data_IF_819914470921
#
_entry.id   IF_819914470921
#
_cell.length_a   1.000
_cell.length_b   1.000
_cell.length_c   1.000
_cell.angle_alpha   90.00
_cell.angle_beta   90.00
_cell.angle_gamma   90.00
#
_symmetry.space_group_name_H-M   'P 1'
#
loop_
_entity.id
_entity.type
_entity.pdbx_description
1 polymer ?
#
# COMPACT_ATOMS: atom_id res chain seq x y z
N UNK A 1 -22.88 -2.65 57.24
CA UNK A 1 -21.52 -1.74 56.27
C UNK A 1 -22.12 -1.91 55.60
N UNK A 2 -21.79 -0.29 54.84
CA UNK A 2 -23.08 0.18 53.77
C UNK A 2 -21.71 0.35 52.71
N UNK A 3 -21.50 -0.90 51.46
CA UNK A 3 -20.88 -0.46 50.53
C UNK A 3 -21.17 0.55 49.68
N UNK A 4 -20.07 1.90 49.71
CA UNK A 4 -20.37 3.22 48.52
C UNK A 4 -20.01 2.77 47.38
N UNK A 5 -20.57 2.42 46.10
CA UNK A 5 -20.07 2.51 44.90
C UNK A 5 -20.27 3.46 44.22
N UNK A 6 -18.74 3.99 43.97
CA UNK A 6 -18.33 5.19 43.67
C UNK A 6 -18.54 5.21 42.49
N UNK A 7 -19.53 5.43 41.44
CA UNK A 7 -19.49 5.27 40.04
C UNK A 7 -19.32 6.55 39.32
N UNK A 8 -17.18 6.31 38.57
CA UNK A 8 -16.73 7.10 37.51
C UNK A 8 -17.68 7.64 36.70
N UNK A 9 -18.42 8.34 36.07
CA UNK A 9 -18.89 8.61 35.10
C UNK A 9 -17.86 9.61 34.44
N UNK A 10 -17.11 9.02 33.39
CA UNK A 10 -16.10 9.80 32.57
C UNK A 10 -17.03 10.67 31.62
N UNK A 11 -17.18 11.48 31.65
CA UNK A 11 -17.90 12.69 30.48
C UNK A 11 -16.39 12.86 29.52
N UNK A 12 -16.49 11.71 28.56
CA UNK A 12 -15.94 12.81 27.69
C UNK A 12 -16.54 13.65 26.87
N UNK A 13 -16.55 14.90 27.00
CA UNK A 13 -16.77 15.90 26.40
C UNK A 13 -16.05 16.15 25.28
N UNK A 14 -16.54 15.80 24.20
CA UNK A 14 -16.30 16.30 22.63
C UNK A 14 -16.65 17.43 22.27
N UNK A 15 -15.77 18.21 22.56
CA UNK A 15 -15.40 19.63 21.89
C UNK A 15 -16.06 19.50 20.59
N UNK A 16 -17.37 19.61 20.50
CA UNK A 16 -18.02 19.58 18.90
C UNK A 16 -17.41 21.17 18.75
N UNK A 17 -16.06 20.80 17.48
CA UNK A 17 -15.86 22.23 16.57
C UNK A 17 -17.27 22.95 16.13
N UNK A 18 -17.09 24.28 15.66
CA UNK A 18 -18.17 24.65 14.79
C UNK A 18 -18.09 24.30 13.42
N UNK A 19 -19.21 24.22 12.57
CA UNK A 19 -19.27 24.52 11.70
C UNK A 19 -19.25 25.69 10.78
N UNK A 20 -17.76 26.11 11.28
CA UNK A 20 -17.44 27.55 10.17
C UNK A 20 -15.70 26.97 9.24
N UNK A 21 -15.26 28.33 8.81
CA UNK A 21 -14.31 27.66 7.91
C UNK A 21 -12.97 26.90 9.10
N UNK A 22 -12.73 28.24 9.96
CA UNK A 22 -11.82 27.70 11.47
C UNK A 22 -11.89 26.61 12.10
N UNK A 23 -13.55 26.61 12.19
CA UNK A 23 -13.73 25.39 13.50
C UNK A 23 -13.52 23.85 12.33
N UNK A 24 -13.59 23.93 11.16
CA UNK A 24 -13.59 22.99 9.72
C UNK A 24 -12.08 22.70 10.34
N UNK A 25 -11.02 23.89 10.03
CA UNK A 25 -9.41 23.70 9.90
C UNK A 25 -8.82 23.08 11.01
N UNK A 26 -9.61 23.83 12.61
CA UNK A 26 -8.99 23.16 14.06
C UNK A 26 -9.48 21.63 13.69
N UNK A 27 -10.79 21.15 13.66
CA UNK A 27 -11.02 19.66 13.65
C UNK A 27 -10.16 19.03 12.55
N UNK A 28 -9.95 19.19 11.35
CA UNK A 28 -8.83 18.73 10.57
C UNK A 28 -7.88 18.60 11.03
N UNK A 29 -7.03 19.34 11.45
CA UNK A 29 -5.82 19.29 12.34
C UNK A 29 -5.13 18.61 13.04
N UNK A 30 -6.98 18.85 14.01
CA UNK A 30 -6.57 17.63 15.64
C UNK A 30 -7.15 16.33 15.49
N UNK A 31 -7.63 15.78 14.21
CA UNK A 31 -7.81 14.69 13.94
C UNK A 31 -6.61 13.94 13.15
N UNK A 32 -5.84 14.79 12.66
CA UNK A 32 -4.40 14.34 11.96
C UNK A 32 -3.17 14.48 13.07
N UNK A 33 -3.40 15.30 14.22
CA UNK A 33 -2.71 15.65 15.17
C UNK A 33 -2.98 14.30 15.89
N UNK A 34 -3.90 13.84 16.51
CA UNK A 34 -4.13 12.83 17.25
C UNK A 34 -3.95 11.41 16.34
N UNK A 35 -4.86 11.36 15.48
CA UNK A 35 -4.84 10.33 15.09
C UNK A 35 -3.83 9.65 14.06
N UNK A 36 -2.96 10.73 13.32
CA UNK A 36 -2.28 9.77 12.17
C UNK A 36 -0.92 9.50 12.44
N UNK A 37 -0.61 8.47 12.32
CA UNK A 37 0.60 7.74 12.77
C UNK A 37 1.35 7.57 12.29
N UNK A 38 2.47 8.71 11.62
CA UNK A 38 3.31 9.03 10.43
C UNK A 38 3.94 10.40 10.82
N UNK A 39 3.65 11.46 11.74
CA UNK A 39 4.23 12.48 12.20
C UNK A 39 5.49 12.28 12.20
N UNK A 40 5.88 12.35 13.58
CA UNK A 40 7.25 11.84 14.03
C UNK A 40 8.28 10.91 13.04
N UNK A 41 8.00 10.11 12.51
CA UNK A 41 8.71 9.51 11.25
C UNK A 41 8.42 10.58 10.12
N UNK A 42 7.91 11.14 9.77
CA UNK A 42 7.84 12.54 8.30
C UNK A 42 8.76 12.75 9.30
N UNK A 43 8.27 14.03 10.43
CA UNK A 43 9.40 14.58 11.07
C UNK A 43 10.62 14.24 11.10
N UNK A 44 11.21 13.15 11.03
CA UNK A 44 12.63 12.48 11.05
C UNK A 44 12.89 12.86 9.21
N UNK A 45 11.87 11.96 8.46
CA UNK A 45 12.62 11.53 7.33
C UNK A 45 12.52 12.82 5.96
N UNK A 46 12.25 13.78 6.54
CA UNK A 46 11.82 15.59 5.95
C UNK A 46 11.55 16.50 6.53
N UNK A 47 11.53 16.80 8.04
CA UNK A 47 11.42 17.67 8.54
C UNK A 47 9.77 18.61 8.72
N UNK A 48 8.92 17.65 8.56
CA UNK A 48 7.39 18.04 8.78
C UNK A 48 7.36 18.41 9.94
N UNK A 49 7.42 19.20 10.23
CA UNK A 49 6.69 20.27 11.19
C UNK A 49 4.98 20.77 11.59
N UNK A 50 4.46 19.80 11.97
CA UNK A 50 2.93 19.77 12.27
C UNK A 50 2.50 20.95 12.72
N UNK A 51 2.98 21.46 13.53
CA UNK A 51 2.70 22.52 14.34
C UNK A 51 2.78 24.09 13.42
N UNK A 52 4.10 23.89 12.56
CA UNK A 52 4.35 25.09 11.83
C UNK A 52 3.03 25.10 10.74
N UNK A 53 2.84 24.18 9.83
CA UNK A 53 1.64 23.49 8.96
C UNK A 53 1.01 24.11 9.23
N UNK A 54 0.31 23.97 10.95
CA UNK A 54 -1.17 24.48 11.44
C UNK A 54 -0.74 26.34 11.19
N UNK A 55 0.15 27.03 11.68
CA UNK A 55 0.18 28.25 11.28
C UNK A 55 0.23 28.91 9.94
N UNK A 56 0.93 27.97 9.10
CA UNK A 56 0.98 28.59 7.96
C UNK A 56 -0.28 28.32 7.03
N UNK A 57 -0.88 27.47 7.67
CA UNK A 57 -2.49 27.46 6.70
C UNK A 57 -3.35 27.64 7.26
N UNK A 58 -3.96 28.27 9.09
CA UNK A 58 -4.41 28.75 9.43
C UNK A 58 -4.32 30.55 9.73
N UNK A 59 -3.47 30.97 8.77
CA UNK A 59 -3.31 32.02 8.14
C UNK A 59 -3.94 32.96 6.99
N UNK A 60 -4.65 31.57 6.25
CA UNK A 60 -5.29 31.64 5.10
C UNK A 60 -6.42 31.93 5.54
N UNK A 61 -6.93 31.28 6.55
CA UNK A 61 -8.49 31.14 6.55
C UNK A 61 -8.97 32.71 6.72
N UNK A 62 -10.00 32.74 6.37
CA UNK A 62 -11.08 33.77 6.50
C UNK A 62 -12.64 33.74 6.73
N UNK A 63 -13.78 34.50 7.53
CA UNK A 63 -15.09 33.90 8.38
C UNK A 63 -16.09 33.72 6.87
N UNK A 64 -15.34 34.35 6.05
CA UNK A 64 -16.58 34.07 4.79
C UNK A 64 -15.98 33.46 3.90
N UNK A 65 -15.36 32.55 4.23
CA UNK A 65 -14.42 31.49 3.15
C UNK A 65 -15.24 30.51 2.61
N UNK A 66 -16.12 30.47 1.58
CA UNK A 66 -16.75 29.46 0.66
C UNK A 66 -16.03 27.90 0.76
N UNK A 67 -16.95 26.91 0.64
CA UNK A 67 -16.66 25.70 0.81
C UNK A 67 -15.45 25.23 -0.01
N UNK A 68 -15.60 25.67 -1.84
CA UNK A 68 -14.47 25.86 -2.46
C UNK A 68 -12.63 26.15 -1.94
N UNK A 69 -12.79 27.31 -1.45
CA UNK A 69 -11.36 28.11 -0.83
C UNK A 69 -11.32 27.14 -0.06
N UNK A 70 -12.28 26.55 0.92
CA UNK A 70 -11.88 26.11 2.06
C UNK A 70 -11.62 24.84 2.01
N UNK A 71 -11.98 24.17 0.84
CA UNK A 71 -11.03 22.65 0.37
C UNK A 71 -9.77 22.59 -0.14
N UNK A 72 -10.04 23.56 -0.72
CA UNK A 72 -8.47 23.83 -1.67
C UNK A 72 -7.40 23.82 -0.45
N UNK A 73 -7.82 24.57 0.93
CA UNK A 73 -6.80 25.06 1.59
C UNK A 73 -6.54 23.83 2.66
N UNK A 74 -7.74 23.00 2.71
CA UNK A 74 -7.62 21.94 3.70
C UNK A 74 -6.78 20.91 2.77
N UNK A 75 -6.71 20.86 1.98
CA UNK A 75 -6.53 20.01 0.49
C UNK A 75 -5.07 19.75 1.16
N UNK A 76 -4.28 21.10 0.59
CA UNK A 76 -3.09 21.62 0.06
C UNK A 76 -2.13 21.15 1.49
N UNK A 77 -2.71 21.91 2.42
CA UNK A 77 -2.41 21.20 4.15
C UNK A 77 -2.00 19.75 4.06
N UNK A 78 -3.30 19.07 4.19
CA UNK A 78 -2.98 17.40 4.05
C UNK A 78 -1.86 17.07 2.83
N UNK A 79 -1.73 17.57 2.26
CA UNK A 79 -0.48 17.61 1.20
C UNK A 79 1.26 17.55 1.62
N UNK A 80 1.27 18.49 2.71
CA UNK A 80 2.23 18.30 3.72
C UNK A 80 2.36 17.01 3.84
N UNK A 81 1.40 15.98 4.62
CA UNK A 81 1.76 14.45 5.23
C UNK A 81 2.70 13.85 3.45
N UNK A 82 2.64 14.02 2.54
CA UNK A 82 3.01 12.98 1.68
C UNK A 82 2.41 11.88 1.70
N UNK A 83 1.38 11.58 1.35
CA UNK A 83 0.61 10.48 2.35
C UNK A 83 -0.46 9.50 1.26
N UNK A 84 -0.45 9.48 -0.02
CA UNK A 84 -1.36 8.68 -0.78
C UNK A 84 -2.92 8.16 -0.57
N UNK A 85 -2.39 7.76 1.16
CA UNK A 85 -3.75 7.53 2.04
C UNK A 85 -4.40 8.47 2.41
N UNK A 86 -4.15 9.80 2.69
CA UNK A 86 -4.32 10.75 3.14
C UNK A 86 -5.58 11.90 2.15
N UNK A 87 -6.76 11.83 2.32
CA UNK A 87 -7.48 12.24 1.55
C UNK A 87 -8.88 13.14 2.03
N UNK A 88 -8.99 14.34 1.31
CA UNK A 88 -10.36 14.86 2.28
C UNK A 88 -11.28 14.63 0.77
N UNK A 89 -12.41 14.27 1.78
CA UNK A 89 -13.77 14.09 0.56
C UNK A 89 -14.76 15.26 0.48
N UNK A 90 -14.92 15.84 -0.32
CA UNK A 90 -16.44 16.43 0.10
C UNK A 90 -17.59 16.15 -1.40
N UNK A 91 -18.70 16.54 -1.74
CA UNK A 91 -19.47 16.14 -2.57
C UNK A 91 -19.23 15.58 -3.78
N UNK A 92 -18.42 16.61 -4.22
CA UNK A 92 -18.20 17.01 -5.55
C UNK A 92 -16.11 16.90 -6.12
N UNK A 93 -15.25 16.89 -4.80
CA UNK A 93 -13.84 16.53 -4.93
C UNK A 93 -13.45 15.82 -4.18
N UNK A 94 -12.42 15.37 -4.51
CA UNK A 94 -11.58 14.29 -3.51
C UNK A 94 -9.99 14.55 -3.62
N UNK A 95 -9.38 15.34 -2.57
CA UNK A 95 -8.23 15.23 -2.69
C UNK A 95 -7.39 14.26 -2.59
N UNK A 96 -6.06 13.96 -3.53
CA UNK A 96 -5.17 13.31 -3.66
C UNK A 96 -3.50 13.51 -3.57
N UNK A 97 -2.69 12.89 -3.02
CA UNK A 97 -0.94 13.17 -3.10
C UNK A 97 -0.14 12.11 -4.13
N UNK A 98 0.19 12.84 -5.45
CA UNK A 98 0.90 11.73 -6.49
C UNK A 98 1.90 11.90 -6.88
N UNK A 99 2.78 12.57 -5.94
CA UNK A 99 3.95 12.69 -6.52
C UNK A 99 4.74 11.26 -6.16
N UNK A 100 4.62 10.58 -5.10
CA UNK A 100 5.06 9.38 -5.06
C UNK A 100 5.24 8.50 -5.94
N UNK A 101 4.52 8.85 -7.24
CA UNK A 101 4.61 8.18 -8.33
C UNK A 101 4.80 9.10 -9.35
N UNK A 102 4.10 10.40 -9.44
CA UNK A 102 4.30 11.31 -10.62
C UNK A 102 5.37 11.86 -11.27
N UNK A 103 6.12 11.66 -10.30
CA UNK A 103 7.70 12.57 -11.01
C UNK A 103 8.71 11.03 -11.14
N UNK A 104 8.35 9.60 -10.90
CA UNK A 104 9.38 8.33 -11.51
C UNK A 104 8.72 8.20 -12.79
N UNK A 105 9.72 7.05 -13.48
CA UNK A 105 8.98 6.17 -14.20
C UNK A 105 7.85 5.22 -14.32
N UNK A 106 7.41 5.37 -14.97
CA UNK A 106 6.07 4.47 -15.25
C UNK A 106 6.86 3.04 -15.31
N UNK A 107 7.48 2.80 -15.95
CA UNK A 107 8.14 1.22 -15.86
C UNK A 107 7.08 0.12 -16.33
N UNK A 108 5.69 0.43 -17.20
CA UNK A 108 4.93 -0.13 -17.86
C UNK A 108 4.28 0.40 -18.38
N UNK A 109 4.13 -0.59 -19.64
CA UNK A 109 3.66 -0.27 -20.87
C UNK A 109 2.37 -1.41 -21.16
N UNK A 110 1.45 -1.25 -21.40
CA UNK A 110 -0.17 -1.82 -21.13
C UNK A 110 0.17 -2.78 -22.11
N UNK A 111 0.21 -1.66 -23.57
CA UNK A 111 0.32 -2.64 -25.24
C UNK A 111 1.44 -3.97 -24.81
N UNK A 112 2.70 -3.20 -24.34
CA UNK A 112 3.83 -4.09 -24.21
C UNK A 112 3.08 -5.39 -23.41
N UNK A 113 3.01 -5.16 -22.00
CA UNK A 113 2.35 -5.82 -21.52
C UNK A 113 1.66 -7.07 -22.07
N UNK A 114 0.97 -6.39 -22.61
CA UNK A 114 -0.32 -7.18 -23.30
C UNK A 114 0.44 -8.43 -24.35
N UNK A 115 1.34 -8.11 -24.81
CA UNK A 115 2.55 -9.20 -26.04
C UNK A 115 2.74 -10.14 -25.26
N UNK A 116 3.30 -10.09 -24.04
CA UNK A 116 3.93 -11.06 -23.20
C UNK A 116 2.46 -12.12 -22.41
N UNK A 117 1.67 -11.44 -22.17
CA UNK A 117 -0.08 -12.47 -22.02
C UNK A 117 -0.07 -12.97 -23.25
N UNK A 118 -0.17 -12.86 -24.22
CA UNK A 118 -0.41 -13.11 -25.48
C UNK A 118 -1.97 -13.41 -25.64
N UNK A 119 -2.64 -13.97 -27.05
CA UNK A 119 -4.01 -14.04 -27.46
C UNK A 119 -4.98 -14.75 -26.35
N UNK A 120 -4.21 -15.71 -25.81
CA UNK A 120 -4.74 -16.82 -25.42
C UNK A 120 -4.85 -17.23 -23.81
N UNK A 121 -4.38 -15.99 -23.23
CA UNK A 121 -4.21 -15.90 -21.99
C UNK A 121 -5.82 -16.20 -20.85
N UNK A 122 -5.56 -16.84 -20.42
CA UNK A 122 -6.63 -17.29 -19.02
C UNK A 122 -6.61 -15.78 -18.08
N UNK A 123 -8.07 -15.77 -17.51
CA UNK A 123 -8.22 -15.06 -16.75
C UNK A 123 -8.90 -16.10 -15.19
N UNK A 124 -8.44 -15.86 -14.44
CA UNK A 124 -9.31 -16.60 -13.15
C UNK A 124 -9.85 -14.96 -12.20
N UNK A 125 -10.47 -15.01 -11.29
CA UNK A 125 -10.90 -14.22 -10.48
C UNK A 125 -10.20 -12.63 -10.66
N UNK A 126 -9.96 -11.81 -11.89
CA UNK A 126 -9.20 -10.72 -12.28
C UNK A 126 -7.47 -10.80 -12.30
N UNK A 127 -7.29 -12.15 -11.89
CA UNK A 127 -5.56 -12.49 -12.55
C UNK A 127 -5.82 -13.03 -13.71
N UNK A 128 -4.66 -12.34 -14.75
CA UNK A 128 -4.49 -13.21 -16.01
C UNK A 128 -3.40 -13.68 -15.82
N UNK A 129 -3.64 -14.45 -16.74
CA UNK A 129 -1.96 -15.59 -16.75
C UNK A 129 -1.69 -16.17 -17.78
N UNK A 130 -0.55 -16.69 -18.55
CA UNK A 130 0.26 -17.73 -19.61
C UNK A 130 1.35 -18.17 -19.21
N UNK A 131 1.68 -19.24 -20.13
CA UNK A 131 3.35 -19.64 -20.27
C UNK A 131 3.88 -18.78 -21.23
N UNK A 132 4.77 -18.15 -20.87
CA UNK A 132 5.84 -17.98 -21.87
C UNK A 132 6.38 -18.52 -22.76
N UNK A 133 7.62 -18.12 -23.99
CA UNK A 133 7.99 -19.47 -24.75
C UNK A 133 8.98 -20.14 -24.28
N UNK A 134 9.58 -19.88 -23.04
CA UNK A 134 10.78 -20.34 -22.13
C UNK A 134 10.61 -20.86 -21.05
N UNK A 135 9.05 -21.93 -21.02
CA UNK A 135 8.44 -22.16 -19.96
C UNK A 135 8.58 -21.57 -19.04
N UNK A 136 8.49 -20.19 -18.66
CA UNK A 136 8.08 -19.33 -17.61
C UNK A 136 6.65 -18.79 -17.46
N UNK A 137 5.93 -19.14 -16.13
CA UNK A 137 4.97 -18.76 -15.39
C UNK A 137 5.01 -17.11 -16.19
N UNK A 138 3.38 -16.57 -15.84
CA UNK A 138 3.34 -15.24 -16.31
C UNK A 138 2.19 -14.87 -15.58
N UNK A 139 2.48 -14.05 -14.61
CA UNK A 139 0.79 -13.57 -13.97
C UNK A 139 0.90 -12.31 -13.77
N UNK A 140 -0.09 -11.50 -14.00
CA UNK A 140 -0.43 -9.76 -14.10
C UNK A 140 -1.72 -9.89 -13.05
N UNK A 141 -1.65 -9.09 -12.23
CA UNK A 141 -2.15 -8.91 -11.08
C UNK A 141 -2.51 -7.53 -10.40
N UNK A 142 -3.52 -6.91 -11.51
CA UNK A 142 -3.30 -5.50 -11.70
C UNK A 142 -4.32 -4.76 -10.52
N UNK A 143 -4.56 -5.55 -9.24
CA UNK A 143 -5.88 -4.72 -8.47
C UNK A 143 -6.25 -5.95 -7.33
N UNK A 144 -5.92 -5.69 -5.91
CA UNK A 144 -6.03 -6.60 -4.90
C UNK A 144 -7.65 -6.05 -4.16
N UNK A 145 -8.11 -5.63 -5.08
CA UNK A 145 -9.32 -5.34 -5.38
C UNK A 145 -10.49 -6.27 -5.19
N UNK A 146 -10.14 -7.14 -6.71
CA UNK A 146 -11.04 -8.37 -7.25
C UNK A 146 -10.58 -9.36 -5.98
N UNK A 147 -11.64 -9.95 -5.87
CA UNK A 147 -11.67 -11.45 -5.01
C UNK A 147 -11.42 -12.42 -5.77
N UNK A 148 -10.29 -12.74 -5.16
CA UNK A 148 -9.30 -14.49 -5.49
C UNK A 148 -9.99 -15.57 -4.70
N UNK A 149 -10.50 -16.37 -5.07
CA UNK A 149 -10.72 -17.33 -3.95
C UNK A 149 -9.26 -18.53 -4.01
N UNK A 150 -9.67 -19.26 -3.14
CA UNK A 150 -8.42 -20.50 -2.90
C UNK A 150 -8.60 -21.30 -4.00
N UNK A 151 -9.69 -21.88 -4.75
CA UNK A 151 -9.83 -22.66 -5.76
C UNK A 151 -9.06 -21.98 -7.11
N UNK A 152 -9.40 -20.46 -7.27
CA UNK A 152 -8.74 -19.89 -8.32
C UNK A 152 -7.00 -19.83 -8.36
N UNK A 153 -6.50 -19.67 -6.79
CA UNK A 153 -5.47 -20.17 -7.07
C UNK A 153 -4.77 -21.59 -7.40
N UNK A 154 -5.59 -22.58 -6.49
CA UNK A 154 -5.47 -23.73 -6.93
C UNK A 154 -5.02 -24.17 -8.50
N UNK A 155 -6.02 -23.88 -9.43
CA UNK A 155 -6.25 -24.43 -10.60
C UNK A 155 -4.72 -23.11 -11.74
N UNK A 156 -4.58 -21.89 -11.19
CA UNK A 156 -3.67 -21.55 -11.50
C UNK A 156 -2.29 -21.88 -11.39
N UNK A 157 -1.76 -22.24 -10.12
CA UNK A 157 -0.84 -22.37 -9.48
C UNK A 157 -0.68 -23.86 -10.54
N UNK A 158 -1.48 -24.73 -10.49
CA UNK A 158 -1.81 -26.55 -11.18
C UNK A 158 -1.14 -26.51 -12.40
N UNK A 159 -1.97 -25.31 -13.55
CA UNK A 159 -1.58 -25.16 -14.75
C UNK A 159 -0.36 -24.63 -14.54
N UNK A 160 0.00 -23.65 -14.51
CA UNK A 160 1.81 -23.13 -14.40
C UNK A 160 2.65 -24.31 -13.76
N UNK A 161 2.27 -25.39 -13.22
CA UNK A 161 3.32 -26.06 -12.29
C UNK A 161 4.28 -27.40 -13.17
N UNK A 162 4.29 -27.40 -14.58
CA UNK A 162 5.04 -27.39 -15.47
C UNK A 162 6.49 -26.29 -15.56
N UNK A 163 6.04 -25.08 -15.53
CA UNK A 163 7.37 -23.75 -15.87
C UNK A 163 7.83 -24.23 -14.70
N UNK A 164 9.26 -23.57 -15.37
CA UNK A 164 10.48 -23.83 -14.67
C UNK A 164 10.51 -22.69 -13.41
N UNK A 165 9.73 -21.21 -13.77
CA UNK A 165 9.89 -20.39 -12.58
C UNK A 165 8.65 -19.57 -13.06
N UNK A 166 8.45 -18.43 -12.09
CA UNK A 166 7.37 -17.65 -12.03
C UNK A 166 7.61 -16.45 -11.72
N UNK A 167 7.20 -15.48 -12.89
CA UNK A 167 7.10 -14.36 -12.63
C UNK A 167 5.19 -14.10 -12.04
N UNK A 168 5.17 -12.97 -11.29
CA UNK A 168 4.25 -12.30 -10.53
C UNK A 168 4.34 -10.74 -10.81
N UNK A 169 3.73 -10.34 -11.67
CA UNK A 169 3.74 -9.05 -12.18
C UNK A 169 2.32 -7.95 -11.44
N UNK A 170 2.67 -7.64 -10.28
CA UNK A 170 1.89 -6.59 -9.46
C UNK A 170 2.38 -4.72 -9.78
N UNK A 171 3.00 -4.55 -10.90
CA UNK A 171 3.09 -3.16 -11.78
C UNK A 171 2.01 -2.80 -11.60
N UNK A 172 1.64 -0.97 -11.19
CA UNK A 172 0.38 -0.88 -11.15
C UNK A 172 -1.11 -1.37 -10.60
N UNK A 173 -0.66 -2.01 -9.67
CA UNK A 173 -1.51 -2.50 -8.61
C UNK A 173 -1.50 -1.87 -7.52
N UNK A 174 -2.91 -0.98 -7.63
CA UNK A 174 -2.65 0.45 -6.29
C UNK A 174 -3.02 -0.24 -4.92
N UNK A 175 -3.03 -1.65 -5.20
CA UNK A 175 -4.17 -2.28 -3.53
C UNK A 175 -5.31 -3.07 -3.87
N UNK A 176 -5.98 -2.78 -2.33
CA UNK A 176 -6.89 -3.48 -2.02
C UNK A 176 -6.89 -3.87 -0.50
N UNK A 177 -7.67 -5.11 -0.52
CA UNK A 177 -7.83 -6.14 0.42
C UNK A 177 -6.29 -6.57 1.40
N UNK A 178 -5.69 -6.61 2.00
CA UNK A 178 -4.51 -6.90 2.81
C UNK A 178 -4.80 -8.33 2.97
N UNK A 179 -6.07 -8.86 2.98
CA UNK A 179 -6.61 -11.06 3.30
C UNK A 179 -5.91 -11.69 1.97
N UNK A 180 -6.27 -10.64 0.95
CA UNK A 180 -5.75 -11.33 -0.62
C UNK A 180 -4.39 -11.24 -0.31
N UNK A 181 -3.52 -10.08 0.01
CA UNK A 181 -2.17 -10.13 0.00
C UNK A 181 -1.92 -11.30 0.71
N UNK A 182 -2.66 -11.70 2.00
CA UNK A 182 -1.84 -12.91 2.29
C UNK A 182 -2.23 -14.28 1.76
N UNK A 183 -3.23 -14.60 1.26
CA UNK A 183 -4.00 -15.44 0.87
C UNK A 183 -3.03 -15.84 -0.98
N UNK A 184 -2.40 -14.67 -1.35
CA UNK A 184 -1.76 -15.12 -2.30
C UNK A 184 -0.23 -15.09 -1.70
N UNK A 185 0.56 -14.56 -0.86
CA UNK A 185 1.75 -14.63 -0.11
C UNK A 185 1.89 -16.23 0.56
N UNK A 186 0.82 -16.45 1.09
CA UNK A 186 0.57 -18.34 1.36
C UNK A 186 0.92 -19.36 0.59
N UNK A 187 0.49 -18.86 -0.97
CA UNK A 187 1.13 -19.65 -1.43
C UNK A 187 2.74 -19.99 -1.84
N UNK A 188 3.66 -19.19 -1.07
CA UNK A 188 4.80 -19.33 -1.67
C UNK A 188 5.80 -19.78 -0.33
N UNK A 189 5.55 -20.28 0.53
CA UNK A 189 5.66 -20.85 1.53
C UNK A 189 5.44 -22.27 2.10
N UNK A 190 6.59 -22.94 2.83
CA UNK A 190 6.03 -24.13 3.34
C UNK A 190 6.09 -24.02 4.90
N UNK A 191 6.41 -23.19 5.35
CA UNK A 191 6.91 -23.01 6.75
C UNK A 191 6.47 -21.60 7.63
N UNK A 192 6.12 -21.53 8.59
CA UNK A 192 5.09 -19.74 8.89
C UNK A 192 6.60 -19.11 9.15
N UNK A 193 6.53 -17.82 7.84
CA UNK A 193 7.55 -16.92 8.03
C UNK A 193 7.23 -15.67 8.58
N UNK A 194 7.96 -15.07 9.51
CA UNK A 194 7.47 -13.53 10.19
C UNK A 194 8.04 -12.52 8.81
N UNK A 195 6.83 -11.32 8.53
CA UNK A 195 7.19 -10.99 7.55
C UNK A 195 7.24 -9.57 7.93
N UNK A 196 6.52 -9.45 9.19
CA UNK A 196 7.15 -7.52 9.37
C UNK A 196 6.21 -7.83 11.06
N UNK A 197 5.85 -6.52 11.28
CA UNK A 197 5.47 -6.21 12.59
C UNK A 197 4.33 -5.35 12.15
N UNK A 198 2.88 -4.93 12.95
CA UNK A 198 1.92 -3.54 12.97
C UNK A 198 2.06 -2.62 14.62
N UNK A 199 2.02 -1.77 14.38
CA UNK A 199 1.36 -1.71 15.76
C UNK A 199 -0.21 -0.40 15.71
N UNK A 200 -0.49 -0.35 16.58
CA UNK A 200 -2.19 0.85 17.00
C UNK A 200 -1.90 1.45 17.76
N UNK A 201 -2.42 2.59 17.16
CA UNK A 201 -3.06 4.05 18.10
C UNK A 201 -3.47 3.57 19.41
N UNK A 202 -2.79 4.31 21.01
CA UNK A 202 -3.01 3.29 22.13
C UNK A 202 -3.12 4.76 23.24
N UNK A 203 -3.04 5.95 21.96
CA UNK A 203 -3.78 7.39 22.55
C UNK A 203 -3.18 8.46 21.84
N UNK A 204 -3.72 9.84 22.45
CA UNK A 204 -3.78 11.13 21.13
C UNK A 204 -1.73 11.58 20.30
N UNK A 205 -1.12 11.07 21.67
CA UNK A 205 0.41 11.44 21.57
C UNK A 205 0.47 11.19 19.85
N UNK A 206 1.63 11.36 19.64
CA UNK A 206 2.46 11.21 18.11
C UNK A 206 2.85 9.35 17.97
N UNK A 207 3.69 9.28 19.33
CA UNK A 207 3.75 7.77 19.98
C UNK A 207 3.46 7.04 20.80
N UNK A 208 2.14 7.37 21.02
CA UNK A 208 1.31 6.32 21.87
C UNK A 208 0.94 5.09 20.97
N UNK A 209 1.64 4.67 20.81
CA UNK A 209 1.44 2.84 20.36
C UNK A 209 1.35 1.83 20.65
N UNK A 210 0.89 0.79 20.51
CA UNK A 210 1.11 -0.60 21.46
C UNK A 210 2.25 -0.93 20.91
N UNK A 211 2.90 -2.11 21.75
CA UNK A 211 3.60 -2.77 21.32
C UNK A 211 3.65 -3.47 19.44
N UNK A 212 4.88 -3.36 18.98
CA UNK A 212 4.58 -3.87 17.81
C UNK A 212 4.24 -5.58 17.50
N UNK A 213 3.60 -5.67 16.85
CA UNK A 213 2.44 -7.10 17.20
C UNK A 213 2.69 -7.78 16.08
N UNK A 214 3.70 -9.17 15.78
CA UNK A 214 3.96 -9.76 14.43
C UNK A 214 3.36 -10.38 13.64
N UNK A 215 3.34 -9.77 12.17
CA UNK A 215 2.80 -10.19 11.40
C UNK A 215 3.23 -11.68 10.59
N UNK A 216 2.58 -12.71 10.11
CA UNK A 216 3.41 -13.89 9.89
C UNK A 216 2.59 -14.50 8.93
N UNK A 217 3.27 -14.99 7.86
CA UNK A 217 2.16 -15.56 6.84
C UNK A 217 2.85 -17.11 6.57
N UNK A 218 1.68 -17.96 6.94
CA UNK A 218 1.32 -19.32 7.10
C UNK A 218 1.02 -19.95 5.89
N UNK A 219 1.43 -21.39 5.33
CA UNK A 219 1.45 -22.26 4.65
C UNK A 219 0.15 -22.17 4.84
N UNK A 220 -0.46 -21.61 3.72
CA UNK A 220 -1.96 -22.54 2.78
C UNK A 220 -1.85 -24.02 2.94
N UNK A 221 -2.79 -24.03 4.36
CA UNK A 221 -3.23 -25.66 4.26
C UNK A 221 -3.85 -26.19 3.50
N UNK A 222 -3.61 -27.46 3.10
CA UNK A 222 -4.39 -28.31 1.97
C UNK A 222 -4.49 -28.10 0.62
N UNK A 223 -3.77 -27.10 0.10
CA UNK A 223 -4.21 -25.87 -1.17
C UNK A 223 -2.63 -26.25 -2.00
N UNK A 224 -2.32 -25.96 -2.88
CA UNK A 224 -1.15 -25.68 -4.12
C UNK A 224 -0.63 -25.10 -3.58
N UNK A 225 0.94 -24.89 -3.41
CA UNK A 225 1.58 -24.35 -2.83
C UNK A 225 2.66 -24.07 -4.36
N UNK A 226 3.34 -22.85 -4.92
CA UNK A 226 4.71 -22.49 -5.59
C UNK A 226 5.97 -23.27 -5.17
N UNK A 227 6.77 -24.27 -5.14
CA UNK A 227 7.61 -24.24 -4.42
C UNK A 227 9.17 -24.20 -5.71
N UNK A 228 9.36 -23.00 -6.36
CA UNK A 228 10.34 -23.04 -7.71
C UNK A 228 10.94 -21.90 -7.42
N UNK A 229 11.22 -21.07 -8.61
CA UNK A 229 11.93 -19.11 -8.05
C UNK A 229 10.94 -18.73 -8.22
N UNK A 230 10.52 -17.57 -8.27
CA UNK A 230 9.85 -16.46 -8.39
C UNK A 230 10.12 -15.32 -8.91
N UNK A 231 10.04 -14.42 -9.54
CA UNK A 231 10.32 -12.94 -9.40
C UNK A 231 9.33 -11.94 -9.11
N UNK A 232 9.04 -11.12 -8.73
CA UNK A 232 7.65 -10.67 -7.99
C UNK A 232 8.09 -8.61 -9.40
N UNK A 233 7.42 -8.31 -9.92
CA UNK A 233 7.93 -7.10 -10.80
C UNK A 233 7.24 -6.10 -10.05
N UNK A 234 7.61 -5.03 -9.63
CA UNK A 234 7.62 -4.13 -8.90
C UNK A 234 7.38 -2.48 -9.67
N UNK A 235 6.73 -1.74 -9.02
CA UNK A 235 6.76 -0.14 -9.80
C UNK A 235 6.40 1.20 -8.40
N UNK A 236 6.54 2.27 -8.53
CA UNK A 236 6.25 3.61 -8.14
C UNK A 236 4.39 3.41 -7.95
N UNK A 237 3.48 2.60 -8.48
CA UNK A 237 2.02 2.15 -8.66
C UNK A 237 1.69 0.96 -8.08
N UNK A 238 2.89 0.04 -7.49
CA UNK A 238 2.99 -0.91 -6.45
C UNK A 238 2.36 -0.76 -5.43
N UNK A 239 1.17 0.09 -4.58
CA UNK A 239 0.47 0.46 -3.14
C UNK A 239 0.07 -0.05 -2.82
N UNK A 240 0.11 0.33 -1.49
CA UNK A 240 -0.56 -0.32 -0.23
C UNK A 240 -0.92 -1.66 -0.10
N UNK A 241 -1.54 -2.43 -0.19
CA UNK A 241 -2.19 -3.91 0.45
C UNK A 241 -1.45 -4.50 -1.03
N UNK A 242 -0.33 -4.07 -2.09
CA UNK A 242 0.15 -4.32 -3.01
C UNK A 242 1.95 -4.13 -2.91
N UNK A 243 2.33 -3.01 -1.58
CA UNK A 243 3.14 -2.66 -1.04
C UNK A 243 3.44 -4.14 0.41
N UNK A 244 2.49 -4.53 1.00
CA UNK A 244 2.54 -5.41 1.85
C UNK A 244 2.78 -6.52 1.22
N UNK A 245 1.98 -7.07 0.17
CA UNK A 245 2.37 -8.18 -0.64
C UNK A 245 4.00 -8.43 -0.90
N UNK A 246 4.01 -7.51 -1.65
CA UNK A 246 6.08 -7.48 -2.02
C UNK A 246 6.70 -7.27 -0.75
N UNK A 247 6.24 -6.14 0.36
CA UNK A 247 6.64 -7.27 1.56
C UNK A 247 6.93 -8.37 2.54
N UNK A 248 6.25 -9.29 2.51
CA UNK A 248 5.85 -10.56 2.39
C UNK A 248 6.71 -11.45 1.12
N UNK A 249 6.45 -10.93 0.22
CA UNK A 249 7.28 -11.76 -1.06
C UNK A 249 8.98 -11.89 -0.77
N UNK A 250 9.42 -10.72 -0.15
CA UNK A 250 10.24 -10.23 0.13
C UNK A 250 11.34 -11.10 1.30
N UNK A 251 10.47 -11.81 1.88
CA UNK A 251 10.48 -12.71 3.26
C UNK A 251 10.76 -14.44 2.60
N UNK A 252 10.03 -14.63 1.21
CA UNK A 252 9.88 -15.65 0.52
C UNK A 252 11.22 -16.39 0.09
N UNK A 253 11.50 -17.70 0.73
CA UNK A 253 13.25 -18.04 0.63
C UNK A 253 13.05 -18.18 -0.84
N UNK A 254 12.32 -17.91 -1.91
CA UNK A 254 12.73 -18.85 -3.43
C UNK A 254 12.32 -16.88 -3.60
N UNK A 255 12.03 -16.40 -3.98
CA UNK A 255 11.43 -14.82 -4.38
C UNK A 255 12.27 -14.42 -4.25
N UNK A 256 12.65 -13.61 -5.64
CA UNK A 256 13.00 -11.87 -5.61
C UNK A 256 12.33 -10.87 -6.57
N UNK A 257 12.25 -9.83 -5.73
CA UNK A 257 11.98 -8.60 -6.23
C UNK A 257 12.47 -7.63 -7.39
N UNK A 258 11.97 -7.44 -8.44
CA UNK A 258 12.54 -6.42 -9.47
C UNK A 258 11.56 -5.66 -10.26
N UNK A 259 12.46 -4.77 -10.73
CA UNK A 259 11.98 -3.37 -11.38
C UNK A 259 12.11 -2.23 -10.23
N UNK A 260 10.90 -1.26 -10.22
CA UNK A 260 11.47 -0.50 -9.21
C UNK A 260 10.84 -0.33 -7.51
N UNK A 261 11.47 0.85 -6.73
CA UNK A 261 10.73 0.62 -5.42
C UNK A 261 9.15 0.89 -5.56
N UNK A 262 8.43 0.18 -4.76
CA UNK A 262 7.03 0.41 -4.83
C UNK A 262 6.70 1.67 -4.07
N UNK A 263 5.48 2.00 -3.92
CA UNK A 263 4.59 3.44 -3.96
C UNK A 263 4.55 3.30 -2.56
N UNK A 264 4.84 2.58 -1.74
CA UNK A 264 4.44 2.27 -0.22
C UNK A 264 2.75 2.22 0.20
N UNK A 265 2.91 3.40 1.21
CA UNK A 265 1.52 3.22 2.00
C UNK A 265 0.96 2.21 2.95
N UNK A 266 2.15 2.05 3.40
CA UNK A 266 1.94 0.88 4.89
C UNK A 266 1.13 0.84 5.98
N UNK A 267 0.13 2.31 6.17
CA UNK A 267 -0.84 2.66 6.98
C UNK A 267 -2.13 2.36 6.77
N UNK A 268 -2.24 1.19 7.83
CA UNK A 268 -3.62 0.80 8.02
C UNK A 268 -4.56 1.98 7.63
N UNK A 269 -5.48 2.36 6.81
CA UNK A 269 -6.38 3.55 7.04
C UNK A 269 -7.46 3.33 7.45
N UNK A 270 -7.90 4.68 8.07
CA UNK A 270 -8.80 4.99 8.99
C UNK A 270 -9.81 6.18 8.36
N UNK A 271 -11.09 6.19 8.90
CA UNK A 271 -11.42 8.11 8.67
C UNK A 271 -12.21 8.64 9.65
N UNK A 272 -12.58 9.42 9.27
CA UNK A 272 -13.21 10.68 10.38
C UNK A 272 -13.95 11.55 9.76
N UNK A 273 -14.97 12.24 10.09
CA UNK A 273 -15.41 13.40 9.97
C UNK A 273 -15.89 14.54 10.20
N UNK A 274 -15.43 15.71 9.65
CA UNK A 274 -15.54 17.01 9.83
C UNK A 274 -16.52 17.53 9.83
N UNK A 275 -16.91 18.46 11.17
CA UNK A 275 -17.97 19.16 11.53
C UNK A 275 -19.40 19.66 9.95
N UNK A 276 -18.68 19.90 8.94
CA UNK A 276 -19.41 20.42 7.56
C UNK A 276 -19.79 19.12 6.85
N UNK A 277 -19.57 17.67 7.19
CA UNK A 277 -19.91 16.84 6.76
C UNK A 277 -18.91 16.10 5.91
N UNK A 278 -17.90 16.71 5.80
CA UNK A 278 -16.60 16.27 4.82
C UNK A 278 -15.77 15.17 5.47
N UNK A 279 -15.56 14.24 4.45
CA UNK A 279 -14.44 12.98 5.30
C UNK A 279 -12.95 12.95 4.98
N UNK A 280 -12.37 12.61 6.04
CA UNK A 280 -10.92 12.78 6.00
C UNK A 280 -10.56 11.68 6.46
N UNK A 281 -10.12 10.89 4.95
CA UNK A 281 -9.28 9.29 5.21
C UNK A 281 -7.77 9.61 5.74
N UNK A 282 -7.01 8.88 6.30
CA UNK A 282 -5.49 8.66 7.02
C UNK A 282 -5.24 7.57 7.28
N UNK A 283 -3.48 7.12 7.56
CA UNK A 283 -2.93 6.42 7.98
C UNK A 283 -2.93 5.96 9.49
N UNK A 284 -3.97 4.93 10.00
CA UNK A 284 -3.39 5.09 11.38
C UNK A 284 -2.86 3.70 12.25
N UNK A 285 -2.14 3.03 11.50
CA UNK A 285 -1.28 1.69 12.16
C UNK A 285 -0.61 1.40 11.32
N UNK A 286 1.01 2.13 12.02
CA UNK A 286 1.70 1.80 10.81
C UNK A 286 2.65 0.49 11.07
N UNK A 287 2.94 0.07 9.71
CA UNK A 287 3.84 -1.32 9.51
C UNK A 287 5.14 -1.42 9.06
N UNK A 288 5.96 -2.38 9.66
CA UNK A 288 7.29 -2.51 9.69
C UNK A 288 7.64 -3.68 9.08
N UNK A 289 8.76 -3.69 8.79
CA UNK A 289 9.96 -4.86 7.89
C UNK A 289 10.03 -5.71 9.10
N UNK A 290 10.79 -6.78 8.68
CA UNK A 290 11.12 -7.96 10.14
C UNK A 290 12.19 -6.88 10.90
N UNK A 291 12.63 -5.98 10.41
CA UNK A 291 14.18 -5.64 10.65
C UNK A 291 13.13 -3.89 11.47
N UNK A 292 11.94 -3.65 11.64
CA UNK A 292 11.48 -2.47 12.52
C UNK A 292 11.50 -1.37 11.46
N UNK A 293 12.04 -1.58 9.82
CA UNK A 293 11.92 -0.11 9.35
C UNK A 293 10.48 0.11 8.89
N UNK A 294 10.08 1.11 8.71
CA UNK A 294 8.86 1.82 8.11
C UNK A 294 8.75 1.25 6.57
N UNK A 295 7.63 0.91 6.27
CA UNK A 295 7.17 0.67 4.83
C UNK A 295 6.62 1.67 4.01
N UNK A 296 6.39 2.54 5.03
CA UNK A 296 5.25 4.10 3.97
C UNK A 296 6.06 4.46 3.11
N UNK A 297 7.15 4.53 3.05
CA UNK A 297 7.87 4.93 1.56
C UNK A 297 8.54 3.83 0.78
N UNK A 298 7.56 2.91 0.85
CA UNK A 298 8.06 1.79 -0.17
C UNK A 298 9.32 0.92 -0.22
N UNK A 299 9.38 -0.31 -0.96
CA UNK A 299 9.73 -1.21 -0.09
C UNK A 299 11.39 -1.18 -1.41
N UNK A 300 12.23 -1.25 -1.53
CA UNK A 300 13.35 -1.28 -2.35
C UNK A 300 13.55 -2.94 -3.08
N UNK A 301 13.60 -2.82 -4.88
CA UNK A 301 13.27 -3.82 -4.97
C UNK A 301 15.21 -4.94 -4.76
N UNK A 302 15.44 -6.26 -4.79
CA UNK A 302 16.35 -6.59 -4.99
C UNK A 302 17.33 -6.26 -6.16
N UNK A 303 16.86 -6.20 -7.17
CA UNK A 303 17.24 -5.94 -8.59
C UNK A 303 16.86 -4.16 -9.24
N UNK A 304 16.89 -3.29 -9.06
CA UNK A 304 16.55 -2.29 -9.59
C UNK A 304 17.31 -2.65 -11.24
N UNK A 305 15.67 -2.11 -11.86
CA UNK A 305 15.93 -2.70 -13.50
C UNK A 305 15.08 -1.19 -13.87
N UNK A 306 14.91 -0.24 -15.16
CA UNK A 306 13.63 0.71 -15.44
C UNK A 306 13.73 0.02 -16.68
N UNK A 307 12.34 0.44 -17.57
CA UNK A 307 11.81 0.08 -19.03
C UNK A 307 12.87 1.36 -19.77
N UNK A 308 13.60 0.80 -20.45
CA UNK A 308 14.53 1.22 -21.46
C UNK A 308 13.99 1.74 -22.58
N UNK A 309 13.58 2.99 -23.10
CA UNK A 309 13.37 3.31 -24.56
C UNK A 309 13.82 2.29 -25.89
N UNK A 310 14.61 1.99 -25.87
CA UNK A 310 15.18 0.91 -26.94
C UNK A 310 14.92 -0.53 -26.78
N UNK A 311 13.70 -1.27 -25.79
CA UNK A 311 12.92 -2.18 -25.32
C UNK A 311 11.60 -1.91 -25.93
N UNK A 312 11.41 -0.68 -25.46
CA UNK A 312 9.95 -0.28 -25.61
C UNK A 312 9.66 -0.24 -27.10
N UNK A 313 10.44 0.47 -27.92
CA UNK A 313 10.54 0.46 -29.31
C UNK A 313 10.14 -0.27 -30.14
N UNK A 314 10.70 -1.94 -29.22
CA UNK A 314 11.31 -3.38 -30.04
C UNK A 314 9.85 -4.08 -29.57
N UNK A 315 8.65 -3.41 -28.74
CA UNK A 315 8.01 -3.99 -28.05
C UNK A 315 7.95 -5.02 -27.10
N UNK A 316 9.43 -4.33 -26.87
CA UNK A 316 9.97 -5.54 -25.39
C UNK A 316 9.86 -4.72 -24.19
N UNK A 317 9.40 -5.15 -22.62
CA UNK A 317 9.54 -5.14 -21.56
C UNK A 317 10.61 -5.50 -20.61
N UNK A 318 11.67 -4.66 -20.83
CA UNK A 318 13.22 -4.49 -19.61
C UNK A 318 13.04 -5.89 -18.90
N UNK A 319 11.92 -5.16 -17.60
CA UNK A 319 12.03 -5.83 -16.39
C UNK A 319 11.51 -6.80 -16.52
N UNK A 320 10.44 -7.68 -17.84
CA UNK A 320 10.16 -8.78 -17.65
C UNK A 320 11.23 -9.82 -18.63
N UNK A 321 11.67 -9.29 -19.59
CA UNK A 321 13.46 -10.15 -20.09
C UNK A 321 14.22 -10.49 -19.11
N UNK A 322 14.40 -9.21 -18.07
CA UNK A 322 15.62 -9.53 -17.06
C UNK A 322 15.02 -10.11 -15.97
N UNK A 323 13.63 -10.43 -15.59
CA UNK A 323 13.23 -11.35 -14.48
C UNK A 323 13.27 -12.86 -15.51
N UNK A 324 12.83 -13.13 -16.71
CA UNK A 324 13.28 -13.96 -17.79
C UNK A 324 14.65 -14.53 -17.23
N UNK A 325 15.68 -14.08 -17.22
CA UNK A 325 16.92 -14.22 -17.10
C UNK A 325 17.06 -14.86 -15.66
N UNK A 326 17.07 -13.89 -15.12
CA UNK A 326 17.01 -14.34 -13.50
C UNK A 326 16.70 -16.09 -13.38
N UNK A 327 15.38 -15.52 -13.67
CA UNK A 327 14.72 -17.06 -13.42
C UNK A 327 15.61 -18.39 -13.94
N UNK A 328 15.77 -18.30 -15.37
CA UNK A 328 16.77 -19.45 -16.08
C UNK A 328 17.92 -19.49 -15.40
N UNK A 329 18.56 -18.45 -14.79
CA UNK A 329 20.06 -19.07 -13.61
C UNK A 329 19.95 -19.28 -12.42
N UNK A 330 18.71 -19.32 -12.12
CA UNK A 330 18.31 -19.96 -10.85
C UNK A 330 18.20 -21.59 -10.81
N UNK A 331 17.96 -21.96 -12.41
CA UNK A 331 17.69 -23.08 -12.58
C UNK A 331 18.67 -24.26 -12.31
N UNK A 332 19.98 -23.58 -13.03
CA UNK A 332 21.03 -24.43 -12.68
C UNK A 332 21.48 -24.53 -11.08
#
# INVERSE_FOLDING_TARGET
MLALTLTFHACITEEISENTPKGNFQALWEIIDTKYCFLDYKQDEYGLDWKQVYQTYSNRLTDDMGNKALFQVLSEMLKELRDGHVNLVAYHETSQYREWYDNYPTNFVDTIQRIYLGKDYVTAAGIKYSILEDNIGYIYYGSFSSGIGESNLDEILNELSICDGLIIDVRNNGGGLLSLSDRLASRFTNEKVLTGYMSYKTGPGHNDFSHPEPIYVEPATNRVRWQKAVAVLTNRRSYSSTNDFVGKMKQMPKSIIVGDKTGGGSGLPFSSELPNGWSVRFSASPMYDPDMNHLEFGINPDIKIDMTLEDMQKGKDTIIEAAREILKAKKE
#
